data_IF_088543745842
#
_entry.id   IF_088543745842
#
_cell.length_a   1.000
_cell.length_b   1.000
_cell.length_c   1.000
_cell.angle_alpha   90.00
_cell.angle_beta   90.00
_cell.angle_gamma   90.00
#
_symmetry.space_group_name_H-M   'P 1'
#
loop_
_entity.id
_entity.type
_entity.pdbx_description
1 polymer ?
#
# COMPACT_ATOMS: atom_id res chain seq x y z
N UNK A 1 3.64 -12.03 19.00
CA UNK A 1 2.56 -10.59 18.48
C UNK A 1 3.15 -9.97 17.34
N UNK A 2 2.37 -9.94 16.04
CA UNK A 2 2.47 -9.54 14.85
C UNK A 2 3.04 -8.13 15.01
N UNK A 3 4.26 -7.97 14.30
CA UNK A 3 5.05 -6.53 14.57
C UNK A 3 4.05 -5.72 13.11
N UNK A 4 3.40 -4.43 14.56
CA UNK A 4 2.28 -3.37 13.25
C UNK A 4 3.75 -3.26 11.88
N UNK A 5 2.79 -2.85 11.19
CA UNK A 5 3.05 -2.24 9.41
C UNK A 5 3.79 -0.74 9.72
N UNK A 6 4.83 -0.10 9.32
CA UNK A 6 5.13 1.00 9.26
C UNK A 6 3.90 1.99 8.38
N UNK A 7 4.06 3.25 8.22
CA UNK A 7 3.21 4.38 8.06
C UNK A 7 3.30 4.64 6.71
N UNK A 8 3.98 4.40 6.21
CA UNK A 8 4.31 4.04 4.40
C UNK A 8 4.89 2.52 4.37
N UNK A 9 3.89 2.10 3.28
CA UNK A 9 4.41 0.89 2.69
C UNK A 9 4.17 0.76 1.08
N UNK A 10 5.72 -0.05 0.22
CA UNK A 10 5.76 -0.67 -0.92
C UNK A 10 5.40 -1.35 -1.06
N UNK A 11 4.23 -2.26 -2.08
CA UNK A 11 3.40 -3.76 -2.09
C UNK A 11 4.02 -4.04 -2.87
N UNK A 12 4.85 -4.59 -3.51
CA UNK A 12 5.96 -5.36 -4.09
C UNK A 12 5.23 -6.38 -4.63
N UNK A 13 4.62 -6.28 -5.74
CA UNK A 13 3.64 -7.38 -6.35
C UNK A 13 4.64 -7.99 -7.34
N UNK A 14 4.91 -9.26 -6.97
CA UNK A 14 5.74 -10.54 -8.17
C UNK A 14 4.97 -11.32 -9.01
N UNK A 15 3.30 -11.52 -8.62
CA UNK A 15 2.38 -12.84 -9.29
C UNK A 15 1.09 -12.13 -9.16
N UNK A 16 0.95 -10.83 -9.02
CA UNK A 16 -0.36 -10.28 -9.84
C UNK A 16 -1.19 -10.24 -8.07
N UNK A 17 -2.60 -10.60 -8.56
CA UNK A 17 -3.33 -11.06 -6.90
C UNK A 17 -3.59 -12.13 -6.60
N UNK A 18 -3.63 -11.82 -5.33
CA UNK A 18 -3.52 -13.06 -4.43
C UNK A 18 -5.13 -12.57 -2.89
N UNK A 19 -5.57 -13.99 -3.06
CA UNK A 19 -6.51 -13.70 -1.74
C UNK A 19 -6.24 -12.82 -0.31
N UNK A 20 -4.90 -13.39 -0.53
CA UNK A 20 -4.44 -12.48 0.65
C UNK A 20 -4.11 -11.37 0.83
N UNK A 21 -3.99 -10.72 -0.21
CA UNK A 21 -4.00 -8.85 -0.33
C UNK A 21 -5.69 -8.63 0.17
N UNK A 22 -6.91 -9.22 0.31
CA UNK A 22 -7.62 -8.32 0.98
C UNK A 22 -7.28 -8.13 2.74
N UNK A 23 -7.10 -9.46 2.78
CA UNK A 23 -6.62 -9.40 4.41
C UNK A 23 -5.44 -8.71 4.73
N UNK A 24 -4.22 -8.57 3.87
CA UNK A 24 -3.61 -7.78 4.12
C UNK A 24 -3.24 -6.13 3.96
N UNK A 25 -4.84 -5.94 3.18
CA UNK A 25 -5.46 -4.41 3.37
C UNK A 25 -5.63 -3.74 4.97
N UNK A 26 -6.93 -4.81 5.65
CA UNK A 26 -7.51 -5.00 6.50
C UNK A 26 -6.44 -4.65 7.69
N UNK A 27 -5.41 -5.52 7.53
CA UNK A 27 -3.44 -5.27 8.39
C UNK A 27 -3.63 -3.96 8.29
N UNK A 28 -3.18 -3.37 7.34
CA UNK A 28 -2.67 -2.39 7.10
C UNK A 28 -3.88 -0.93 7.58
N UNK A 29 -4.92 -0.82 7.08
CA UNK A 29 -6.15 -0.42 7.81
C UNK A 29 -6.16 -0.38 9.56
N UNK A 30 -5.71 -1.45 9.83
CA UNK A 30 -5.97 -1.82 11.43
C UNK A 30 -4.40 -1.38 12.09
N UNK A 31 -3.47 -1.03 11.03
CA UNK A 31 -2.26 -0.64 11.62
C UNK A 31 -2.20 0.71 11.48
N UNK A 32 -3.22 1.33 10.60
CA UNK A 32 -3.25 2.94 10.58
C UNK A 32 -1.92 3.25 9.86
N UNK A 33 -1.79 2.62 8.72
CA UNK A 33 -1.00 3.20 7.45
C UNK A 33 -1.87 4.18 6.70
N UNK A 34 -0.61 4.71 6.05
CA UNK A 34 -0.49 6.54 5.94
C UNK A 34 -1.20 6.62 4.14
N UNK A 35 -0.14 5.32 3.41
CA UNK A 35 0.57 5.58 2.04
C UNK A 35 1.02 3.81 1.87
N UNK A 36 0.25 3.70 0.19
CA UNK A 36 0.95 1.97 0.45
C UNK A 36 1.09 2.38 -1.18
N UNK A 37 2.01 2.25 -1.92
CA UNK A 37 2.86 2.55 -3.17
C UNK A 37 2.73 1.09 -3.66
N UNK A 38 1.84 1.15 -4.80
CA UNK A 38 2.03 -1.12 -5.49
C UNK A 38 2.92 -0.64 -6.50
N UNK A 39 4.24 -1.45 -7.08
CA UNK A 39 4.84 -1.82 -8.38
C UNK A 39 5.18 -2.94 -8.62
N UNK A 40 5.10 -3.41 -9.93
CA UNK A 40 5.04 -4.50 -9.82
C UNK A 40 4.24 -5.30 -11.24
N UNK A 41 3.99 -6.59 -10.65
CA UNK A 41 3.16 -6.77 -11.82
C UNK A 41 1.70 -6.51 -11.16
N UNK A 42 0.70 -6.10 -12.09
CA UNK A 42 -0.78 -5.85 -12.19
C UNK A 42 -0.71 -4.74 -11.11
N UNK A 43 0.19 -3.88 -10.74
CA UNK A 43 0.07 -2.80 -10.01
C UNK A 43 -0.95 -1.81 -10.24
N UNK A 44 -1.50 -1.37 -11.23
CA UNK A 44 -2.65 -0.69 -11.34
C UNK A 44 -4.09 -1.71 -10.84
N UNK A 45 -4.02 -2.52 -11.07
CA UNK A 45 -5.23 -3.76 -10.85
C UNK A 45 -5.49 -3.50 -9.65
N UNK A 46 -3.86 -3.63 -9.03
CA UNK A 46 -3.83 -4.06 -7.70
C UNK A 46 -4.61 -2.92 -6.51
N UNK A 47 -3.95 -1.58 -7.33
CA UNK A 47 -4.16 -0.30 -6.70
C UNK A 47 -6.05 -0.14 -6.71
N UNK A 48 -6.42 -0.43 -7.72
CA UNK A 48 -7.79 -0.66 -7.82
C UNK A 48 -8.74 -1.26 -6.97
N UNK A 49 -8.11 -2.25 -6.49
CA UNK A 49 -8.61 -3.24 -5.97
C UNK A 49 -8.53 -2.87 -4.35
N UNK A 50 -7.35 -2.34 -4.19
CA UNK A 50 -6.90 -1.57 -2.71
C UNK A 50 -8.00 -0.39 -2.46
N UNK A 51 -8.34 0.44 -3.26
CA UNK A 51 -9.09 1.50 -3.42
C UNK A 51 -10.37 0.73 -3.03
N UNK A 52 -11.13 0.20 -4.00
CA UNK A 52 -11.91 -0.62 -3.81
C UNK A 52 -12.68 -0.98 -2.01
N UNK A 53 -11.78 -1.42 -1.42
CA UNK A 53 -11.41 -2.07 0.01
C UNK A 53 -11.35 -1.04 0.90
N UNK A 54 -10.66 0.50 0.63
CA UNK A 54 -10.58 1.26 1.22
C UNK A 54 -11.85 2.23 1.26
N UNK A 55 -12.14 2.05 0.01
CA UNK A 55 -13.56 2.90 -0.07
C UNK A 55 -14.62 2.36 0.73
N UNK A 56 -14.73 0.96 0.58
CA UNK A 56 -16.13 0.27 1.38
C UNK A 56 -17.13 0.26 1.09
N UNK A 57 -18.04 0.39 2.47
CA UNK A 57 -19.37 0.91 2.47
C UNK A 57 -19.68 2.73 2.00
N UNK A 58 -18.17 3.51 2.63
CA UNK A 58 -18.18 4.73 2.80
C UNK A 58 -18.65 5.72 4.26
N UNK A 59 -18.94 4.14 5.38
CA UNK A 59 -18.47 4.43 6.28
C UNK A 59 -17.49 4.45 7.71
N UNK A 60 -16.44 4.44 6.61
CA UNK A 60 -15.18 4.13 7.48
C UNK A 60 -14.49 5.30 7.77
N UNK A 61 -13.68 5.77 8.53
CA UNK A 61 -13.06 6.67 8.31
C UNK A 61 -11.71 6.33 9.14
N UNK A 62 -10.83 6.39 7.51
CA UNK A 62 -9.34 6.29 7.58
C UNK A 62 -8.96 6.86 6.48
N UNK A 63 -7.54 7.55 6.71
CA UNK A 63 -7.24 8.34 5.92
C UNK A 63 -5.57 7.12 5.12
N UNK A 64 -5.85 6.63 4.02
CA UNK A 64 -4.79 5.67 3.14
C UNK A 64 -4.74 6.57 1.80
N UNK A 65 -3.51 6.96 1.55
CA UNK A 65 -3.22 6.95 0.30
C UNK A 65 -2.66 6.13 -0.30
N UNK A 66 -3.04 5.90 -1.97
CA UNK A 66 -2.67 4.79 -2.50
C UNK A 66 -2.14 5.33 -4.14
N UNK A 67 -1.24 4.81 -4.43
CA UNK A 67 -0.33 4.90 -5.88
C UNK A 67 -0.01 3.72 -6.51
N UNK A 68 -0.22 3.58 -7.51
CA UNK A 68 0.72 2.48 -8.73
C UNK A 68 1.76 3.20 -9.59
N UNK A 69 2.66 2.14 -9.87
CA UNK A 69 3.72 2.71 -10.08
C UNK A 69 4.43 1.68 -11.15
N UNK A 70 3.65 1.70 -12.21
CA UNK A 70 3.72 0.88 -13.75
C UNK A 70 4.70 0.83 -14.10
N UNK A 71 5.76 0.56 -14.86
CA UNK A 71 7.03 0.81 -15.66
C UNK A 71 8.48 1.25 -14.96
N UNK A 72 7.56 0.99 -13.35
CA UNK A 72 8.49 1.78 -12.62
C UNK A 72 9.47 0.62 -11.69
N UNK A 73 11.02 0.76 -11.56
CA UNK A 73 11.55 0.13 -10.69
C UNK A 73 11.20 -0.04 -8.80
N UNK A 74 10.96 -1.37 -8.31
CA UNK A 74 11.01 -1.18 -6.49
C UNK A 74 11.43 -0.09 -6.02
N UNK A 75 12.86 0.66 -6.33
CA UNK A 75 13.64 1.68 -5.82
C UNK A 75 13.26 2.80 -6.49
N UNK A 76 12.24 3.07 -7.22
CA UNK A 76 11.68 4.25 -8.04
C UNK A 76 10.43 4.49 -7.27
N UNK A 77 9.81 3.37 -6.84
CA UNK A 77 8.83 3.26 -5.82
C UNK A 77 8.80 3.76 -4.25
N UNK A 78 10.08 3.32 -3.87
CA UNK A 78 10.58 3.05 -2.59
C UNK A 78 11.24 5.12 -2.37
N UNK A 79 11.48 5.48 -3.27
CA UNK A 79 11.85 6.73 -3.69
C UNK A 79 10.98 7.81 -3.56
N UNK A 80 10.14 7.73 -4.29
CA UNK A 80 8.49 8.49 -4.11
C UNK A 80 7.88 8.32 -2.61
N UNK A 81 7.34 7.28 -2.26
CA UNK A 81 7.46 6.91 -1.09
C UNK A 81 8.29 7.92 0.00
N UNK A 82 9.27 7.81 0.01
CA UNK A 82 10.44 8.47 1.05
C UNK A 82 10.33 9.96 0.52
N UNK A 83 10.17 10.61 -0.37
CA UNK A 83 10.15 11.95 -0.23
C UNK A 83 8.92 12.38 -0.17
N UNK A 84 7.58 11.36 0.17
CA UNK A 84 5.92 11.88 0.62
C UNK A 84 6.79 13.24 2.50
N UNK A 85 6.24 13.95 2.64
CA UNK A 85 6.51 14.61 4.10
C UNK A 85 5.25 14.31 4.57
N UNK A 86 5.27 15.88 5.81
CA UNK A 86 4.26 15.92 6.71
C UNK A 86 2.93 14.82 7.01
N UNK A 87 2.08 14.81 6.95
CA UNK A 87 0.81 13.84 7.20
C UNK A 87 1.63 12.49 6.91
N UNK A 88 2.75 12.29 6.01
CA UNK A 88 3.44 10.87 5.53
C UNK A 88 4.51 10.92 6.31
N UNK A 89 5.13 11.76 6.58
CA UNK A 89 6.84 11.40 7.20
C UNK A 89 6.57 9.74 8.15
N UNK A 90 7.77 9.32 7.71
CA UNK A 90 8.24 8.10 8.42
C UNK A 90 8.81 6.93 7.44
N UNK A 91 9.15 5.91 8.36
CA UNK A 91 9.64 4.68 7.33
C UNK A 91 9.32 4.15 6.17
N UNK A 92 9.35 3.63 5.19
CA UNK A 92 9.06 2.80 4.06
C UNK A 92 9.24 1.33 4.41
N UNK A 93 8.57 0.61 4.43
CA UNK A 93 8.44 -0.95 4.65
C UNK A 93 8.14 -1.71 2.98
N UNK A 94 8.66 -2.74 3.05
CA UNK A 94 8.71 -2.83 1.39
C UNK A 94 7.51 -4.59 1.65
N UNK A 95 6.68 -4.69 1.32
CA UNK A 95 6.09 -5.97 1.52
C UNK A 95 5.98 -6.29 0.20
N UNK A 96 6.18 -7.90 0.29
CA UNK A 96 6.24 -9.02 -1.24
C UNK A 96 4.77 -9.70 -1.00
N UNK A 97 4.14 -9.43 -2.27
CA UNK A 97 3.07 -10.47 -2.22
C UNK A 97 3.07 -10.93 -4.11
#
# INVERSE_FOLDING_TARGET
LKLKYSSKVILHSVSGYTRELDSLVEDFIRDGVKFVGVVGVDCAKLEDIIDEIVVGDGTRNYNLLTSSHPNESLQQAISFAESLTDEFAGPVQVVEI
#
